data_IF_538233135188
#
_entry.id   IF_538233135188
#
_cell.length_a   1.000
_cell.length_b   1.000
_cell.length_c   1.000
_cell.angle_alpha   90.00
_cell.angle_beta   90.00
_cell.angle_gamma   90.00
#
_symmetry.space_group_name_H-M   'P 1'
#
loop_
_entity.id
_entity.type
_entity.pdbx_description
1 polymer ?
#
# COMPACT_ATOMS: atom_id res chain seq x y z
N UNK A 1 -12.99 6.48 7.26
CA UNK A 1 -12.02 5.46 5.88
C UNK A 1 -12.81 4.30 5.68
N UNK A 2 -12.40 3.56 6.85
CA UNK A 2 -12.33 1.98 6.62
C UNK A 2 -13.76 1.87 6.24
N UNK A 3 -14.46 1.63 6.61
CA UNK A 3 -15.92 1.42 6.09
C UNK A 3 -15.95 1.85 4.79
N UNK A 4 -15.62 3.31 4.31
CA UNK A 4 -15.84 3.67 2.70
C UNK A 4 -15.22 3.01 1.25
N UNK A 5 -13.16 2.27 2.62
CA UNK A 5 -12.40 1.82 1.32
C UNK A 5 -13.13 0.48 1.25
N UNK A 6 -13.53 -0.26 2.13
CA UNK A 6 -14.10 -1.71 2.16
C UNK A 6 -15.78 -1.85 1.54
N UNK A 7 -16.08 -0.80 1.41
CA UNK A 7 -17.43 -1.24 0.53
C UNK A 7 -17.63 0.24 -0.68
N UNK A 8 -16.46 0.47 -1.31
CA UNK A 8 -16.05 1.06 -2.75
C UNK A 8 -15.48 0.16 -3.17
N UNK A 9 -16.74 -0.27 -4.79
CA UNK A 9 -16.69 -0.93 -5.36
C UNK A 9 -15.25 -0.40 -6.63
N UNK A 10 -15.11 0.64 -6.58
CA UNK A 10 -13.78 1.34 -7.28
C UNK A 10 -12.46 1.21 -6.61
N UNK A 11 -12.73 0.65 -5.37
CA UNK A 11 -11.52 0.26 -4.72
C UNK A 11 -11.04 -1.06 -4.44
N UNK A 12 -10.82 -1.76 -5.90
CA UNK A 12 -10.52 -3.25 -5.78
C UNK A 12 -9.40 -4.27 -4.91
N UNK A 13 -9.41 -5.03 -3.77
CA UNK A 13 -8.83 -5.33 -3.12
C UNK A 13 -8.24 -6.62 -3.51
N UNK A 14 -7.07 -7.23 -3.00
CA UNK A 14 -6.81 -8.70 -2.95
C UNK A 14 -8.10 -9.88 -2.71
N UNK A 15 -8.59 -10.41 -3.60
CA UNK A 15 -9.23 -11.38 -2.83
C UNK A 15 -8.40 -12.91 -2.68
N UNK A 16 -8.75 -13.13 -1.43
CA UNK A 16 -8.01 -14.58 -0.86
C UNK A 16 -9.43 -15.46 -0.36
N UNK A 17 -9.39 -16.45 -1.09
CA UNK A 17 -10.64 -17.06 -0.53
C UNK A 17 -11.97 -16.75 -0.88
N UNK A 18 -12.60 -16.11 -0.09
CA UNK A 18 -14.00 -15.40 0.23
C UNK A 18 -14.15 -14.07 0.33
N UNK A 19 -12.55 -13.58 1.34
CA UNK A 19 -12.63 -12.30 1.58
C UNK A 19 -11.80 -11.50 0.82
N UNK A 20 -12.01 -10.05 0.38
CA UNK A 20 -11.18 -8.84 0.62
C UNK A 20 -10.73 -8.16 1.23
N UNK A 21 -9.40 -8.23 0.53
CA UNK A 21 -8.68 -7.68 1.32
C UNK A 21 -8.44 -6.39 1.06
N UNK A 22 -8.73 -5.38 1.32
CA UNK A 22 -8.42 -3.69 0.95
C UNK A 22 -7.47 -2.76 1.69
N UNK A 23 -7.44 -3.17 2.91
CA UNK A 23 -6.83 -1.80 4.16
C UNK A 23 -7.15 -2.92 5.29
N UNK A 24 -6.07 -2.41 5.59
CA UNK A 24 -4.98 -3.10 7.17
C UNK A 24 -4.85 -2.03 8.14
N UNK A 25 -5.42 -1.36 9.25
CA UNK A 25 -4.84 -0.11 9.86
C UNK A 25 -4.46 -0.43 11.29
N UNK A 26 -3.52 0.17 11.67
CA UNK A 26 -2.71 -0.45 12.77
C UNK A 26 -1.81 0.94 13.77
N UNK A 27 -2.72 1.99 14.59
CA UNK A 27 -2.74 2.76 14.85
C UNK A 27 -2.84 4.06 14.42
N UNK A 28 -1.69 4.80 13.96
CA UNK A 28 -1.64 5.87 12.97
C UNK A 28 -1.40 5.51 11.56
N UNK A 29 -0.84 4.10 10.98
CA UNK A 29 -0.20 3.26 10.11
C UNK A 29 -1.21 2.56 9.41
N UNK A 30 -1.60 3.21 8.23
CA UNK A 30 -2.40 2.37 7.22
C UNK A 30 -1.67 2.05 5.88
N UNK A 31 -1.82 0.33 5.69
CA UNK A 31 -1.81 -0.10 4.81
C UNK A 31 -3.08 -0.71 3.97
N UNK A 32 -2.53 -0.68 2.64
CA UNK A 32 -3.81 -0.72 1.47
C UNK A 32 -3.18 -2.07 0.41
N UNK A 33 -3.74 -2.90 -0.12
CA UNK A 33 -4.02 -4.12 -0.71
C UNK A 33 -4.98 -3.50 -2.17
N UNK A 34 -4.29 -3.13 -3.11
CA UNK A 34 -5.23 -2.90 -4.07
C UNK A 34 -4.97 -3.46 -5.45
N UNK A 35 -6.06 -4.06 -6.02
CA UNK A 35 -5.71 -4.76 -7.52
C UNK A 35 -5.97 -3.68 -8.61
N UNK A 36 -5.20 -3.65 -9.82
CA UNK A 36 -4.66 -2.89 -10.56
C UNK A 36 -4.61 -1.12 -10.36
N UNK A 37 -3.53 -1.54 -10.04
CA UNK A 37 -3.09 0.27 -9.27
C UNK A 37 -2.83 1.01 -10.01
N UNK A 38 -2.67 1.19 -11.72
CA UNK A 38 -2.90 2.08 -12.28
C UNK A 38 -4.16 3.15 -12.17
N UNK A 39 -5.40 2.63 -12.05
CA UNK A 39 -6.48 2.86 -11.87
C UNK A 39 -6.76 2.97 -10.27
N UNK A 40 -7.26 2.20 -9.49
CA UNK A 40 -7.26 2.15 -8.17
C UNK A 40 -6.80 3.34 -7.30
N UNK A 41 -4.99 3.22 -7.28
CA UNK A 41 -4.27 4.34 -6.31
C UNK A 41 -4.73 5.62 -6.93
N UNK A 42 -4.60 5.66 -7.81
CA UNK A 42 -5.20 7.14 -8.08
C UNK A 42 -6.66 8.04 -7.17
N UNK A 43 -8.15 6.62 -7.48
CA UNK A 43 -9.16 6.81 -6.47
C UNK A 43 -8.85 6.91 -5.35
N UNK A 44 -7.88 6.41 -5.03
CA UNK A 44 -7.56 5.98 -3.66
C UNK A 44 -6.93 7.01 -2.85
N UNK A 45 -6.14 7.53 -3.74
CA UNK A 45 -5.45 8.86 -2.96
C UNK A 45 -6.56 9.53 -2.88
N UNK A 46 -7.36 10.09 -3.83
CA UNK A 46 -8.17 11.34 -4.12
C UNK A 46 -9.29 11.11 -2.77
N UNK A 47 -9.52 9.57 -2.53
CA UNK A 47 -10.35 9.72 -1.23
C UNK A 47 -9.97 9.42 -0.30
N UNK A 48 -8.26 9.13 -0.01
CA UNK A 48 -7.91 9.98 1.62
C UNK A 48 -7.46 10.87 1.71
N UNK A 49 -7.36 11.87 0.38
CA UNK A 49 -7.00 13.09 0.46
C UNK A 49 -8.03 14.17 0.92
N UNK A 50 -9.51 13.60 0.11
CA UNK A 50 -10.66 14.30 0.86
C UNK A 50 -11.21 13.82 1.98
N UNK A 51 -11.10 12.75 2.55
CA UNK A 51 -11.36 12.27 3.97
C UNK A 51 -10.17 13.02 5.09
N UNK A 52 -8.65 13.56 4.68
CA UNK A 52 -8.19 13.90 5.25
C UNK A 52 -8.41 15.39 5.32
N UNK A 53 -9.04 15.85 4.25
CA UNK A 53 -9.38 17.41 4.64
C UNK A 53 -10.69 17.59 5.72
N UNK A 54 -11.39 16.67 5.58
CA UNK A 54 -12.77 16.63 6.54
C UNK A 54 -11.55 16.53 8.11
N UNK A 55 -10.85 15.66 8.04
CA UNK A 55 -10.49 15.56 9.18
C UNK A 55 -9.32 15.79 10.30
N UNK A 56 -8.51 16.70 8.95
CA UNK A 56 -7.58 17.83 9.26
C UNK A 56 -6.47 17.14 9.15
N UNK A 57 -6.06 15.82 8.65
CA UNK A 57 -5.00 15.39 8.27
C UNK A 57 -4.27 15.32 6.93
N UNK A 58 -3.36 15.30 6.92
CA UNK A 58 -2.59 15.12 5.90
C UNK A 58 -1.93 14.12 5.75
N UNK A 59 -1.71 13.30 4.21
CA UNK A 59 -0.94 12.34 3.70
C UNK A 59 0.40 13.17 3.94
N UNK A 60 1.61 12.17 4.58
CA UNK A 60 2.74 12.53 4.14
C UNK A 60 3.67 11.33 3.17
N UNK A 61 3.36 12.22 1.69
CA UNK A 61 4.14 11.41 0.75
C UNK A 61 5.61 10.90 0.69
N UNK A 62 6.38 11.55 1.63
CA UNK A 62 7.83 11.10 1.60
C UNK A 62 7.78 10.10 3.13
N UNK A 63 7.20 9.49 3.42
CA UNK A 63 6.68 8.50 4.79
C UNK A 63 6.01 7.15 3.89
N UNK A 64 5.22 7.41 2.65
CA UNK A 64 4.38 6.87 2.33
C UNK A 64 4.85 6.19 1.18
N UNK A 65 5.16 4.67 0.90
CA UNK A 65 5.89 3.81 0.51
C UNK A 65 4.68 3.03 -0.21
N UNK A 66 5.55 2.44 -1.71
CA UNK A 66 4.47 1.64 -2.84
C UNK A 66 5.15 0.53 -3.22
N UNK A 67 4.98 -0.90 -2.37
CA UNK A 67 5.01 -2.25 -2.87
C UNK A 67 4.68 -2.47 -3.84
N UNK A 68 4.85 -2.56 -5.19
CA UNK A 68 4.47 -2.99 -6.42
C UNK A 68 4.99 -4.86 -7.00
N UNK A 69 4.21 -5.48 -6.66
CA UNK A 69 4.36 -7.16 -7.80
C UNK A 69 4.17 -7.11 -8.91
N UNK A 70 4.63 -7.70 -9.97
CA UNK A 70 4.33 -8.22 -11.06
C UNK A 70 4.16 -7.02 -12.09
N UNK A 71 4.68 -5.77 -11.83
CA UNK A 71 4.10 -5.13 -13.18
C UNK A 71 5.29 -4.58 -13.93
N UNK A 72 5.11 -4.06 -15.06
CA UNK A 72 5.84 -3.43 -15.80
C UNK A 72 6.92 -2.26 -15.65
N UNK A 73 7.98 -2.09 -16.49
CA UNK A 73 9.26 -0.56 -16.01
C UNK A 73 8.36 0.18 -16.45
N UNK A 74 7.38 0.42 -17.58
CA UNK A 74 6.72 1.84 -17.86
C UNK A 74 5.51 2.41 -16.96
N UNK A 75 5.15 0.92 -16.57
CA UNK A 75 4.05 0.90 -15.66
C UNK A 75 4.29 1.33 -14.37
N UNK A 76 5.22 1.06 -13.94
CA UNK A 76 6.22 1.60 -12.44
C UNK A 76 6.33 2.99 -12.57
N UNK A 77 6.82 3.54 -13.68
CA UNK A 77 7.34 5.12 -13.78
C UNK A 77 5.77 5.96 -13.74
N UNK A 78 5.11 5.55 -14.66
CA UNK A 78 3.85 6.08 -14.98
C UNK A 78 2.96 5.95 -13.49
N UNK A 79 3.21 5.06 -12.47
CA UNK A 79 2.48 5.14 -11.12
C UNK A 79 3.56 6.39 -10.14
N UNK A 80 5.00 6.16 -10.14
CA UNK A 80 5.68 7.00 -9.53
C UNK A 80 5.65 8.80 -9.59
N UNK A 81 5.32 8.97 -11.16
CA UNK A 81 5.04 10.43 -11.69
C UNK A 81 3.71 10.81 -11.57
N UNK A 82 2.67 10.01 -11.05
CA UNK A 82 1.60 10.10 -11.01
C UNK A 82 1.27 10.73 -9.68
N UNK A 83 1.47 9.32 -8.92
CA UNK A 83 1.17 10.04 -7.35
C UNK A 83 2.09 10.52 -6.48
N UNK A 84 3.16 10.86 -6.76
CA UNK A 84 4.70 11.58 -6.59
C UNK A 84 4.92 10.90 -5.16
N UNK A 85 4.98 9.67 -4.92
CA UNK A 85 5.02 8.72 -4.27
C UNK A 85 6.74 7.57 -4.72
N UNK A 86 7.20 7.41 -3.74
CA UNK A 86 7.87 6.54 -3.91
C UNK A 86 8.17 5.18 -4.26
N UNK A 87 8.52 4.32 -5.16
CA UNK A 87 7.87 2.87 -5.41
C UNK A 87 9.17 1.92 -4.83
N UNK A 88 9.76 1.32 -3.25
CA UNK A 88 10.03 0.70 -3.25
C UNK A 88 9.78 -0.89 -3.52
N UNK A 89 10.95 -1.61 -3.15
CA UNK A 89 10.86 -3.36 -3.57
C UNK A 89 10.65 -3.96 -1.74
N UNK A 90 10.95 -3.05 -1.09
CA UNK A 90 11.28 -3.36 0.68
C UNK A 90 10.63 -2.19 1.50
N UNK A 91 9.71 -2.34 2.17
CA UNK A 91 9.12 -1.53 2.94
C UNK A 91 9.18 -2.05 4.60
N UNK A 92 9.44 -1.61 5.71
CA UNK A 92 9.30 -2.04 6.77
C UNK A 92 7.80 -1.24 7.32
N UNK A 93 6.90 -2.70 8.43
CA UNK A 93 5.51 -2.46 8.73
C UNK A 93 5.60 -2.88 10.28
N UNK A 94 5.21 -2.54 11.26
CA UNK A 94 5.18 -2.90 12.52
C UNK A 94 6.67 -3.65 12.92
N UNK A 95 7.72 -3.25 12.54
CA UNK A 95 9.08 -3.79 12.98
C UNK A 95 9.36 -5.24 11.73
N UNK A 96 8.38 -5.24 10.76
CA UNK A 96 8.65 -6.64 9.87
C UNK A 96 8.91 -5.51 8.74
N UNK A 97 10.14 -6.09 7.91
CA UNK A 97 10.55 -5.94 6.52
C UNK A 97 9.73 -6.74 5.58
N UNK A 98 8.87 -5.66 4.85
CA UNK A 98 7.34 -6.65 3.72
C UNK A 98 8.67 -6.45 2.61
N UNK A 99 8.60 -7.77 1.24
CA UNK A 99 9.56 -7.57 0.51
C UNK A 99 8.31 -8.14 -1.09
N UNK A 100 8.40 -7.48 -2.13
CA UNK A 100 8.16 -7.67 -3.37
C UNK A 100 8.26 -8.90 -3.74
N UNK A 101 9.46 -9.51 -3.25
CA UNK A 101 10.27 -11.23 -3.03
C UNK A 101 9.92 -11.88 -2.16
N UNK A 102 8.84 -12.82 -1.94
CA UNK A 102 8.62 -13.32 -0.68
C UNK A 102 9.62 -14.58 -0.35
N UNK A 103 10.49 -14.95 -1.12
CA UNK A 103 11.47 -15.91 -0.94
C UNK A 103 12.48 -15.40 -0.17
N UNK A 104 12.87 -14.33 0.27
CA UNK A 104 14.08 -13.49 0.91
C UNK A 104 13.00 -13.16 2.87
N UNK A 105 11.78 -13.12 2.74
CA UNK A 105 11.27 -12.85 3.72
C UNK A 105 11.71 -13.19 5.07
N UNK A 106 11.74 -14.81 5.23
CA UNK A 106 12.43 -15.25 6.46
C UNK A 106 13.92 -14.71 7.13
N UNK A 107 14.76 -14.71 5.71
CA UNK A 107 16.52 -14.25 5.83
C UNK A 107 16.30 -12.93 6.58
N UNK A 108 15.18 -11.79 5.69
CA UNK A 108 15.66 -10.06 6.07
C UNK A 108 14.92 -10.19 7.66
N UNK A 109 14.05 -10.44 8.17
CA UNK A 109 13.47 -10.56 9.45
C UNK A 109 13.85 -11.26 10.49
N UNK A 110 14.39 -12.76 10.08
CA UNK A 110 14.50 -13.79 11.12
C UNK A 110 15.77 -14.27 11.51
N UNK A 111 16.74 -14.32 10.62
CA UNK A 111 17.77 -14.34 10.70
C UNK A 111 18.95 -13.44 11.31
N UNK A 112 18.61 -12.07 10.98
CA UNK A 112 18.90 -10.89 11.94
C UNK A 112 18.54 -11.34 12.85
N UNK A 113 17.47 -11.86 13.74
CA UNK A 113 17.19 -11.82 15.69
C UNK A 113 18.29 -12.52 16.17
N UNK A 114 18.64 -13.37 15.28
CA UNK A 114 19.91 -14.09 16.26
C UNK A 114 21.42 -13.36 16.66
N UNK A 115 20.69 -12.63 17.41
CA UNK A 115 22.23 -12.03 18.37
C UNK A 115 21.72 -12.15 19.92
#
# INVERSE_FOLDING_TARGET
LNRVIRQDEEIKGMKIRKEEYKLQAFADDLVFIIEEPLTTAFKLMERIEEYGKVAGLKINKDKTKILIKNILKIQKKELEETLGIQITNKVKYLGIYITSRCGTLKEDNYLKLKQ
#
